data_IF_215895622787
#
_entry.id   IF_215895622787
#
_cell.length_a   1.000
_cell.length_b   1.000
_cell.length_c   1.000
_cell.angle_alpha   90.00
_cell.angle_beta   90.00
_cell.angle_gamma   90.00
#
_symmetry.space_group_name_H-M   'P 1'
#
loop_
_entity.id
_entity.type
_entity.pdbx_description
1 polymer ?
#
# COMPACT_ATOMS: atom_id res chain seq x y z
N UNK A 1 12.34 -29.30 13.73
CA UNK A 1 12.96 -29.42 12.56
C UNK A 1 12.20 -28.76 11.50
N UNK A 2 12.76 -27.63 10.61
CA UNK A 2 12.09 -26.75 9.61
C UNK A 2 12.20 -27.95 8.58
N UNK A 3 10.76 -28.05 8.18
CA UNK A 3 10.79 -29.03 6.73
C UNK A 3 11.22 -28.42 6.03
N UNK A 4 11.83 -29.14 5.46
CA UNK A 4 13.43 -28.79 4.14
C UNK A 4 11.87 -28.48 2.89
N UNK A 5 12.66 -27.63 2.31
CA UNK A 5 11.34 -27.23 1.30
C UNK A 5 11.05 -28.21 0.22
N UNK A 6 11.86 -29.71 -0.28
CA UNK A 6 11.23 -30.70 -0.92
C UNK A 6 10.07 -31.52 -0.11
N UNK A 7 10.66 -31.51 1.74
CA UNK A 7 9.63 -32.29 2.06
C UNK A 7 7.98 -31.84 2.19
N UNK A 8 8.20 -29.91 2.19
CA UNK A 8 7.08 -29.53 2.03
C UNK A 8 6.46 -29.44 1.06
N UNK A 9 7.34 -29.56 -0.37
CA UNK A 9 6.60 -29.32 -1.81
C UNK A 9 6.22 -30.84 -1.89
N UNK A 10 6.74 -32.34 -1.53
CA UNK A 10 6.14 -32.91 -1.80
C UNK A 10 4.81 -33.60 -1.06
N UNK A 11 4.70 -32.84 0.65
CA UNK A 11 3.40 -33.32 1.13
C UNK A 11 2.61 -32.29 0.36
N UNK A 12 2.91 -31.05 0.43
CA UNK A 12 1.45 -30.08 -0.33
C UNK A 12 1.02 -30.96 -2.14
N UNK A 13 2.14 -31.36 -2.57
CA UNK A 13 1.68 -32.36 -4.03
C UNK A 13 0.43 -33.23 -3.60
N UNK A 14 1.13 -34.27 -2.90
CA UNK A 14 0.58 -35.68 -2.00
C UNK A 14 -0.84 -35.13 -1.84
N UNK A 15 -1.41 -33.81 -0.87
CA UNK A 15 -2.33 -33.66 0.05
C UNK A 15 -3.20 -32.70 -1.68
N UNK A 16 -2.75 -32.24 -2.14
CA UNK A 16 -3.89 -31.65 -3.38
C UNK A 16 -4.35 -32.62 -4.35
N UNK A 17 -3.23 -33.48 -4.50
CA UNK A 17 -3.52 -35.09 -5.10
C UNK A 17 -4.62 -35.69 -4.28
N UNK A 18 -5.13 -35.92 -3.29
CA UNK A 18 -6.07 -36.58 -2.61
C UNK A 18 -6.88 -36.17 -2.36
N UNK A 19 -6.82 -34.09 -1.77
CA UNK A 19 -8.37 -33.81 -1.80
C UNK A 19 -9.15 -33.13 -3.39
N UNK A 20 -8.30 -32.31 -4.18
CA UNK A 20 -8.59 -31.70 -5.77
C UNK A 20 -9.84 -32.55 -6.13
N UNK A 21 -10.35 -33.66 -6.04
CA UNK A 21 -11.75 -33.90 -6.38
C UNK A 21 -12.97 -34.07 -5.78
N UNK A 22 -12.68 -32.92 -4.38
CA UNK A 22 -13.97 -33.13 -3.48
C UNK A 22 -14.62 -31.79 -3.86
N UNK A 23 -13.95 -30.70 -4.59
CA UNK A 23 -14.48 -29.27 -4.49
C UNK A 23 -13.83 -29.21 -6.09
N UNK A 24 -14.35 -28.14 -6.64
CA UNK A 24 -13.79 -27.11 -8.01
C UNK A 24 -12.56 -26.63 -7.76
N UNK A 25 -11.92 -26.10 -6.60
CA UNK A 25 -10.54 -25.29 -6.55
C UNK A 25 -9.94 -25.51 -5.24
N UNK A 26 -8.93 -26.28 -5.05
CA UNK A 26 -8.10 -26.24 -3.84
C UNK A 26 -6.75 -25.18 -3.73
N UNK A 27 -6.23 -24.93 -2.82
CA UNK A 27 -5.65 -23.92 -2.83
C UNK A 27 -4.94 -24.46 -1.07
N UNK A 28 -3.41 -24.80 -0.87
CA UNK A 28 -2.55 -24.98 0.18
C UNK A 28 -1.39 -23.75 0.30
N UNK A 29 -1.51 -22.49 1.12
CA UNK A 29 -0.80 -22.15 1.31
C UNK A 29 0.36 -22.31 2.75
N UNK A 30 1.27 -22.64 2.52
CA UNK A 30 2.29 -22.26 3.67
C UNK A 30 3.01 -21.15 3.47
N UNK A 31 3.35 -20.49 5.10
CA UNK A 31 4.30 -19.19 5.46
C UNK A 31 5.44 -19.80 6.71
N UNK A 32 6.26 -18.87 6.05
CA UNK A 32 7.59 -18.89 7.13
C UNK A 32 7.95 -17.51 7.46
N UNK A 33 7.81 -16.45 8.14
CA UNK A 33 7.86 -15.59 8.49
C UNK A 33 8.94 -15.29 9.71
N UNK A 34 10.50 -14.82 9.62
CA UNK A 34 10.84 -14.06 10.88
C UNK A 34 10.90 -12.66 10.18
N UNK A 35 11.04 -11.88 11.36
CA UNK A 35 11.17 -10.29 11.35
C UNK A 35 11.67 -9.65 13.00
N UNK A 36 11.71 -8.47 12.36
CA UNK A 36 12.52 -8.28 14.21
C UNK A 36 11.15 -6.50 13.83
N UNK A 37 10.62 -5.83 15.09
CA UNK A 37 10.03 -5.06 15.73
C UNK A 37 10.75 -4.44 16.94
N UNK A 38 10.99 -2.91 16.88
CA UNK A 38 11.21 -1.69 17.94
C UNK A 38 10.98 -0.91 17.91
N UNK A 39 9.78 -0.96 18.67
CA UNK A 39 9.57 0.55 18.84
C UNK A 39 10.34 1.52 20.24
N UNK A 40 10.43 2.52 19.82
CA UNK A 40 11.43 3.31 20.95
C UNK A 40 10.26 4.68 21.53
N UNK A 41 9.82 5.22 22.12
CA UNK A 41 9.42 6.74 22.80
C UNK A 41 10.11 7.19 23.54
N UNK A 42 9.96 8.24 23.76
CA UNK A 42 11.38 9.12 23.82
C UNK A 42 12.73 8.53 24.38
N UNK A 43 13.19 8.36 25.80
CA UNK A 43 14.33 7.36 26.18
C UNK A 43 13.90 5.95 26.39
N UNK A 44 12.74 5.54 26.42
CA UNK A 44 12.62 4.25 26.34
C UNK A 44 11.97 3.21 25.27
N UNK A 45 12.92 2.48 25.19
CA UNK A 45 11.83 1.00 24.54
C UNK A 45 11.22 0.78 25.13
N UNK A 46 9.79 0.82 24.30
CA UNK A 46 8.35 -0.15 24.44
C UNK A 46 8.49 -1.54 23.94
N UNK A 47 9.39 -1.75 23.04
CA UNK A 47 9.44 -2.74 22.26
C UNK A 47 10.34 -3.11 21.45
N UNK A 48 11.04 -4.38 21.77
CA UNK A 48 12.17 -5.32 21.23
C UNK A 48 11.82 -6.39 21.33
N UNK A 49 11.39 -7.13 20.18
CA UNK A 49 11.27 -8.39 19.75
C UNK A 49 11.54 -9.29 18.50
N UNK A 50 12.31 -10.35 18.16
CA UNK A 50 12.48 -11.11 17.01
C UNK A 50 11.54 -12.17 17.01
N UNK A 51 10.51 -12.33 15.85
CA UNK A 51 9.63 -13.25 15.82
C UNK A 51 10.04 -14.19 14.76
N UNK A 52 9.27 -15.75 15.45
CA UNK A 52 9.24 -16.71 13.74
C UNK A 52 7.52 -17.08 14.04
N UNK A 53 7.45 -17.02 12.66
CA UNK A 53 5.47 -17.36 12.51
C UNK A 53 6.03 -18.55 11.62
N UNK A 54 5.13 -19.41 11.55
CA UNK A 54 5.06 -20.91 10.59
C UNK A 54 3.74 -21.48 10.75
N UNK A 55 2.89 -21.34 9.24
CA UNK A 55 1.66 -21.71 9.32
C UNK A 55 1.14 -21.92 7.71
N UNK A 56 -0.04 -21.69 8.10
CA UNK A 56 -0.80 -22.27 6.16
C UNK A 56 -2.04 -21.79 6.40
N UNK A 57 -2.25 -21.75 5.39
CA UNK A 57 -4.04 -21.74 5.11
C UNK A 57 -4.37 -22.37 4.09
N UNK A 58 -5.67 -23.05 4.01
CA UNK A 58 -5.95 -23.90 3.34
C UNK A 58 -7.49 -22.67 2.69
N UNK A 59 -7.70 -22.93 1.17
CA UNK A 59 -9.03 -22.14 0.49
C UNK A 59 -9.52 -23.27 -0.17
N UNK A 60 -10.62 -23.90 -0.03
CA UNK A 60 -11.51 -24.65 -0.53
C UNK A 60 -12.51 -23.63 -1.78
N UNK A 61 -12.75 -24.12 -3.03
CA UNK A 61 -14.02 -23.51 -3.44
C UNK A 61 -14.62 -24.48 -4.17
N UNK A 62 -16.08 -24.89 -3.90
CA UNK A 62 -17.73 -25.57 -4.23
C UNK A 62 -18.24 -24.99 -4.74
N UNK A 63 -18.95 -25.37 -6.04
CA UNK A 63 -20.43 -24.50 -6.18
C UNK A 63 -20.22 -22.68 -6.13
N UNK A 64 -19.14 -22.20 -6.74
CA UNK A 64 -18.90 -20.76 -6.21
C UNK A 64 -18.79 -20.52 -4.54
N UNK A 65 -19.05 -21.64 -3.59
CA UNK A 65 -19.25 -21.40 -1.79
C UNK A 65 -17.45 -21.48 -1.84
N UNK A 66 -16.80 -20.23 -1.16
CA UNK A 66 -15.35 -20.28 -0.03
C UNK A 66 -15.27 -20.75 1.28
N UNK A 67 -14.37 -21.79 0.98
CA UNK A 67 -13.99 -22.41 2.73
C UNK A 67 -12.75 -21.84 2.68
N UNK A 68 -12.52 -21.53 4.13
CA UNK A 68 -11.04 -20.95 4.77
C UNK A 68 -10.87 -21.84 5.44
N UNK A 69 -9.55 -22.37 6.10
CA UNK A 69 -8.80 -22.71 7.20
C UNK A 69 -7.81 -22.25 7.36
N UNK A 70 -7.26 -21.29 8.61
CA UNK A 70 -5.76 -21.20 8.64
C UNK A 70 -5.28 -21.91 9.75
N UNK A 71 -3.90 -22.30 9.92
CA UNK A 71 -3.35 -23.42 11.18
C UNK A 71 -1.86 -22.78 11.40
N UNK A 72 -1.63 -22.90 12.47
CA UNK A 72 -0.08 -22.84 12.78
C UNK A 72 0.61 -24.30 13.06
N UNK A 73 -0.34 -25.13 13.09
CA UNK A 73 0.70 -26.38 13.49
C UNK A 73 0.46 -27.42 12.05
N UNK A 74 1.93 -27.27 11.48
CA UNK A 74 1.62 -28.21 10.34
C UNK A 74 1.10 -30.07 10.29
N UNK A 75 1.61 -30.34 11.20
CA UNK A 75 0.75 -31.40 11.98
C UNK A 75 -0.89 -31.32 11.42
N UNK A 76 -1.68 -30.63 11.74
CA UNK A 76 -3.29 -30.75 11.30
C UNK A 76 -3.88 -30.67 10.58
N UNK A 77 -2.85 -30.04 9.17
CA UNK A 77 -3.22 -29.75 7.40
C UNK A 77 -3.98 -30.75 7.31
N UNK A 78 -4.15 -31.77 7.34
CA UNK A 78 -5.16 -32.51 6.67
C UNK A 78 -6.36 -32.47 7.25
N UNK A 79 -6.80 -32.01 8.69
CA UNK A 79 -7.87 -31.62 9.47
C UNK A 79 -8.86 -30.57 8.78
N UNK A 80 -8.02 -29.15 8.50
CA UNK A 80 -7.47 -27.78 8.37
C UNK A 80 -7.79 -28.09 6.50
N UNK A 81 -8.11 -28.83 5.58
CA UNK A 81 -8.15 -29.07 4.79
C UNK A 81 -10.03 -29.77 4.72
N UNK A 82 -9.67 -30.80 5.60
CA UNK A 82 -11.25 -31.14 5.40
C UNK A 82 -12.61 -30.10 5.76
N UNK A 83 -11.70 -29.24 7.35
CA UNK A 83 -12.49 -27.95 7.71
C UNK A 83 -13.53 -26.84 6.13
N UNK A 84 -11.78 -27.01 5.98
CA UNK A 84 -11.82 -25.45 4.31
C UNK A 84 -12.79 -26.29 3.60
N UNK A 85 -13.08 -27.61 3.16
CA UNK A 85 -14.03 -28.25 2.34
C UNK A 85 -14.64 -28.79 2.73
N UNK A 86 -15.48 -28.81 3.81
CA UNK A 86 -16.83 -28.89 4.64
C UNK A 86 -17.82 -27.48 4.60
N UNK A 87 -16.89 -26.55 4.85
CA UNK A 87 -17.11 -25.02 4.71
C UNK A 87 -17.18 -24.86 3.49
N UNK A 88 -16.65 -24.72 2.36
CA UNK A 88 -16.78 -24.74 1.17
C UNK A 88 -17.94 -25.23 0.32
N UNK A 89 -18.69 -26.99 0.88
CA UNK A 89 -19.66 -27.60 0.54
C UNK A 89 -20.92 -26.53 1.29
N UNK A 90 -20.56 -26.06 2.53
CA UNK A 90 -21.98 -26.01 3.35
C UNK A 90 -22.45 -24.49 2.34
N UNK A 91 -21.80 -23.68 2.03
CA UNK A 91 -21.75 -22.71 1.29
C UNK A 91 -22.32 -22.34 -0.05
N UNK A 92 -21.52 -23.40 -0.27
CA UNK A 92 -21.64 -24.18 -2.66
C UNK A 92 -23.00 -24.01 -2.72
N UNK A 93 -23.51 -23.11 -3.52
CA UNK A 93 -24.86 -22.92 -4.28
C UNK A 93 -25.19 -22.52 -5.72
N UNK A 94 -23.92 -22.11 -6.71
CA UNK A 94 -23.76 -21.61 -7.57
C UNK A 94 -22.85 -22.40 -8.35
N UNK A 95 -22.41 -21.65 -9.38
CA UNK A 95 -21.47 -22.00 -10.50
C UNK A 95 -19.96 -21.14 -9.69
N UNK A 96 -18.69 -22.00 -9.93
CA UNK A 96 -17.52 -21.47 -9.81
C UNK A 96 -17.22 -21.01 -11.05
N UNK A 97 -16.75 -20.00 -10.56
CA UNK A 97 -16.47 -19.19 -11.84
C UNK A 97 -15.26 -18.36 -11.23
N UNK A 98 -14.00 -18.88 -11.77
CA UNK A 98 -12.58 -18.52 -11.83
C UNK A 98 -11.90 -18.18 -13.05
N UNK A 99 -11.26 -17.19 -13.22
CA UNK A 99 -10.59 -16.88 -14.22
C UNK A 99 -9.42 -17.61 -14.83
N UNK A 100 -9.48 -18.29 -15.80
CA UNK A 100 -8.06 -19.29 -16.21
C UNK A 100 -6.51 -18.34 -16.15
N UNK A 101 -6.06 -19.48 -15.48
CA UNK A 101 -4.21 -18.61 -15.40
C UNK A 101 -3.63 -20.25 -15.81
N UNK A 102 -2.44 -20.14 -16.49
CA UNK A 102 -1.35 -21.12 -16.46
C UNK A 102 -0.64 -21.65 -15.17
N UNK A 103 -1.21 -23.15 -14.96
CA UNK A 103 -0.01 -23.33 -14.13
C UNK A 103 1.28 -23.19 -13.67
N UNK A 104 1.97 -23.08 -12.70
CA UNK A 104 3.78 -22.50 -12.79
C UNK A 104 4.10 -23.35 -11.78
N UNK A 105 4.85 -23.61 -11.86
CA UNK A 105 6.16 -24.21 -11.02
C UNK A 105 7.42 -23.75 -11.23
N UNK A 106 7.61 -22.92 -10.13
CA UNK A 106 8.64 -21.53 -9.82
C UNK A 106 9.30 -21.66 -8.65
N UNK A 107 10.77 -21.68 -8.46
CA UNK A 107 10.87 -20.67 -7.34
C UNK A 107 11.93 -19.55 -7.56
N UNK A 108 11.02 -18.56 -6.76
CA UNK A 108 11.15 -17.23 -7.00
C UNK A 108 11.75 -16.33 -5.78
N UNK A 109 12.57 -15.64 -5.81
CA UNK A 109 12.96 -14.52 -4.96
C UNK A 109 13.06 -13.27 -5.53
N UNK A 110 12.16 -12.39 -4.52
CA UNK A 110 12.52 -10.82 -4.77
C UNK A 110 13.84 -10.57 -4.08
N UNK A 111 15.04 -10.36 -5.02
CA UNK A 111 16.32 -9.74 -5.19
C UNK A 111 16.44 -8.65 -4.11
N UNK A 112 17.54 -9.23 -3.51
CA UNK A 112 18.11 -7.95 -2.18
C UNK A 112 19.15 -7.19 -3.06
N UNK A 113 19.70 -5.86 -3.45
CA UNK A 113 20.75 -4.78 -3.80
C UNK A 113 21.56 -4.97 -2.57
N UNK A 114 21.47 -5.34 -1.12
CA UNK A 114 22.18 -4.80 -0.20
C UNK A 114 22.06 -5.92 0.72
N UNK A 115 22.12 -5.40 1.86
CA UNK A 115 22.51 -6.32 3.58
C UNK A 115 20.84 -7.01 3.57
N UNK A 116 21.25 -8.27 3.69
CA UNK A 116 19.82 -8.77 4.42
C UNK A 116 19.32 -8.34 6.19
N UNK A 117 18.65 -7.83 6.37
CA UNK A 117 18.65 -7.52 7.63
C UNK A 117 18.53 -8.89 8.62
N UNK A 118 18.59 -9.92 8.32
CA UNK A 118 18.55 -11.44 8.91
C UNK A 118 20.16 -11.30 9.60
N UNK A 119 21.13 -10.95 8.83
CA UNK A 119 22.40 -11.10 9.62
C UNK A 119 22.71 -9.59 10.38
N UNK A 120 22.15 -8.68 10.20
CA UNK A 120 22.39 -7.51 11.33
C UNK A 120 21.22 -7.62 12.24
N UNK A 121 22.44 -7.58 13.71
CA UNK A 121 22.05 -7.69 15.25
C UNK A 121 21.06 -7.03 15.49
N UNK A 122 20.19 -7.81 16.54
CA UNK A 122 19.05 -6.84 17.16
C UNK A 122 19.37 -6.12 17.84
N UNK A 123 20.68 -6.02 18.04
CA UNK A 123 21.97 -4.55 18.87
C UNK A 123 21.81 -3.72 18.18
N UNK A 124 22.30 -4.10 16.87
CA UNK A 124 22.52 -2.81 15.86
C UNK A 124 21.46 -1.95 15.24
N UNK A 125 20.42 -2.82 15.14
CA UNK A 125 18.92 -2.29 14.84
C UNK A 125 18.30 -1.41 16.11
N UNK A 126 18.48 -1.44 16.78
CA UNK A 126 18.10 -0.55 17.96
C UNK A 126 19.11 0.61 18.27
N UNK A 127 20.61 0.17 18.21
CA UNK A 127 21.21 1.49 18.05
C UNK A 127 21.30 2.56 16.92
N UNK A 128 20.58 1.76 15.90
CA UNK A 128 19.99 2.42 14.40
C UNK A 128 18.64 3.35 15.08
N UNK A 129 17.64 3.03 15.64
CA UNK A 129 16.36 3.54 16.26
C UNK A 129 17.22 4.20 17.20
N UNK A 130 18.07 3.89 18.43
CA UNK A 130 18.60 5.30 18.99
C UNK A 130 19.52 6.52 18.26
N UNK A 131 19.68 6.13 17.76
CA UNK A 131 20.49 7.15 16.50
C UNK A 131 19.91 8.38 16.01
N UNK A 132 18.70 7.60 15.13
CA UNK A 132 17.86 8.80 14.88
C UNK A 132 17.09 9.14 16.24
N UNK A 133 16.73 8.36 16.72
CA UNK A 133 15.60 9.07 18.32
C UNK A 133 16.67 10.53 18.76
N UNK A 134 17.62 10.30 19.07
CA UNK A 134 18.62 11.69 19.54
C UNK A 134 18.88 13.01 18.16
N UNK A 135 18.86 12.43 17.45
CA UNK A 135 18.68 13.21 15.78
C UNK A 135 16.78 14.06 15.82
N UNK A 136 16.13 13.46 15.98
CA UNK A 136 14.57 14.27 16.37
C UNK A 136 14.47 14.84 18.04
N UNK A 137 15.63 14.84 19.05
CA UNK A 137 15.67 14.66 19.91
C UNK A 137 16.15 16.30 20.13
N UNK A 138 17.17 16.28 18.88
CA UNK A 138 18.55 17.51 18.84
C UNK A 138 17.66 18.73 18.40
N UNK A 139 16.35 18.81 18.15
CA UNK A 139 15.52 20.23 17.69
C UNK A 139 14.62 20.92 18.83
N UNK A 140 15.17 21.94 19.50
CA UNK A 140 14.46 22.89 20.41
C UNK A 140 12.92 22.38 20.46
N UNK A 141 12.14 22.59 21.52
CA UNK A 141 10.43 22.54 21.26
C UNK A 141 10.05 21.17 21.68
N UNK A 142 11.02 20.36 20.62
CA UNK A 142 10.58 19.00 20.87
C UNK A 142 10.48 17.97 21.96
N UNK A 143 8.91 17.67 22.20
CA UNK A 143 8.79 17.35 23.64
C UNK A 143 9.05 15.96 23.91
N UNK A 144 8.38 15.20 23.29
CA UNK A 144 8.11 13.70 22.83
C UNK A 144 8.76 13.14 21.06
N UNK A 145 9.42 11.93 21.28
CA UNK A 145 9.80 11.32 20.25
C UNK A 145 9.31 9.82 19.94
N UNK A 146 9.49 9.77 18.90
CA UNK A 146 8.70 7.94 18.32
C UNK A 146 9.90 7.59 17.32
N UNK A 147 10.36 6.00 17.45
CA UNK A 147 10.82 6.21 16.47
C UNK A 147 10.96 4.23 16.34
N UNK A 148 10.09 4.17 15.37
CA UNK A 148 10.09 2.56 14.81
C UNK A 148 10.92 1.43 14.14
N UNK A 149 11.23 0.95 14.25
CA UNK A 149 12.05 -0.04 13.17
C UNK A 149 10.76 -1.44 12.88
N UNK A 150 10.90 -2.07 11.71
CA UNK A 150 9.93 -3.26 11.09
C UNK A 150 10.78 -3.90 10.14
N UNK A 151 11.11 -4.87 9.96
CA UNK A 151 11.68 -5.41 9.08
C UNK A 151 10.47 -7.24 9.33
N UNK A 152 11.07 -7.92 8.11
CA UNK A 152 10.29 -8.90 7.81
C UNK A 152 10.76 -9.73 6.68
N UNK A 153 11.57 -10.83 6.81
CA UNK A 153 11.25 -12.00 5.96
C UNK A 153 10.35 -13.44 5.63
N UNK A 154 9.97 -12.78 4.45
CA UNK A 154 8.82 -14.17 4.17
C UNK A 154 9.25 -14.67 3.40
N UNK A 155 8.36 -16.42 3.42
CA UNK A 155 9.10 -17.36 2.48
C UNK A 155 7.49 -17.79 2.34
N UNK A 156 6.98 -17.71 1.20
CA UNK A 156 5.65 -18.75 0.76
C UNK A 156 5.71 -19.70 -0.01
N UNK A 157 4.58 -20.83 0.37
CA UNK A 157 5.13 -21.57 -0.59
C UNK A 157 3.72 -22.02 -1.01
N UNK A 158 2.83 -21.99 -2.12
CA UNK A 158 1.52 -22.30 -2.98
C UNK A 158 1.28 -24.01 -3.86
N UNK A 159 0.43 -23.90 -3.18
CA UNK A 159 0.29 -25.50 -4.35
C UNK A 159 -1.62 -25.36 -4.66
N UNK A 160 -2.33 -25.73 -5.86
CA UNK A 160 -3.17 -25.78 -5.89
C UNK A 160 -3.89 -27.09 -6.97
N UNK A 161 -4.58 -27.09 -7.22
CA UNK A 161 -5.27 -28.56 -7.69
C UNK A 161 -5.17 -28.15 -9.09
N UNK A 162 -4.90 -27.17 -10.18
CA UNK A 162 -4.56 -27.15 -11.05
C UNK A 162 -3.27 -27.47 -11.53
N UNK A 163 -2.34 -27.43 -10.74
CA UNK A 163 -0.99 -28.15 -10.66
C UNK A 163 -0.40 -26.64 -10.67
N UNK A 164 -0.47 -25.44 -10.30
CA UNK A 164 0.57 -24.84 -9.43
C UNK A 164 1.18 -25.31 -8.42
N UNK A 165 2.34 -25.12 -8.34
CA UNK A 165 3.58 -25.02 -7.26
C UNK A 165 4.72 -24.08 -7.44
N UNK A 166 4.12 -22.71 -6.27
CA UNK A 166 5.70 -22.03 -6.58
C UNK A 166 5.86 -21.66 -5.06
N UNK A 167 7.12 -21.55 -4.98
CA UNK A 167 7.36 -21.44 -3.43
C UNK A 167 8.17 -19.64 -4.10
N UNK A 168 8.04 -18.77 -3.24
CA UNK A 168 8.22 -17.32 -3.32
C UNK A 168 8.96 -16.65 -2.18
N UNK A 169 9.90 -15.84 -1.70
CA UNK A 169 10.50 -14.85 -0.64
C UNK A 169 10.61 -13.69 -1.13
N UNK A 170 10.71 -12.52 -0.04
CA UNK A 170 10.98 -11.28 -0.29
C UNK A 170 11.14 -10.83 1.29
N UNK A 171 12.08 -9.83 1.66
CA UNK A 171 11.97 -9.10 2.60
C UNK A 171 11.63 -7.38 2.30
N UNK A 172 10.75 -7.01 3.67
CA UNK A 172 10.57 -5.84 3.62
C UNK A 172 10.94 -5.22 4.84
N UNK A 173 11.06 -3.70 4.76
CA UNK A 173 11.78 -2.72 5.83
C UNK A 173 11.06 -1.52 6.11
N UNK A 174 10.86 -1.41 7.27
CA UNK A 174 10.36 0.00 7.41
C UNK A 174 10.74 0.71 8.59
N UNK A 175 10.93 2.17 8.77
CA UNK A 175 11.37 3.03 9.32
C UNK A 175 10.45 3.81 10.13
N UNK A 176 9.32 4.59 10.98
CA UNK A 176 8.71 4.94 11.21
C UNK A 176 9.31 6.16 12.38
N UNK A 177 9.16 7.82 11.92
CA UNK A 177 9.95 8.56 12.79
C UNK A 177 8.56 9.59 13.24
N UNK A 178 8.35 9.89 14.24
CA UNK A 178 7.51 11.41 15.06
C UNK A 178 7.88 11.94 16.04
N UNK A 179 8.00 13.00 15.88
CA UNK A 179 8.31 14.35 16.93
C UNK A 179 6.96 15.26 17.63
N UNK A 180 6.92 15.20 18.47
CA UNK A 180 5.97 16.06 19.15
C UNK A 180 6.53 17.16 19.35
N UNK A 181 6.28 18.72 19.23
CA UNK A 181 6.59 19.84 19.26
C UNK A 181 5.41 20.75 20.48
N UNK A 182 5.89 20.96 21.25
CA UNK A 182 4.58 22.10 21.90
C UNK A 182 5.12 23.72 22.56
N UNK A 183 4.52 24.39 22.19
CA UNK A 183 4.49 25.88 22.63
C UNK A 183 2.88 26.30 23.31
N UNK A 184 3.15 26.29 24.74
CA UNK A 184 2.02 26.40 25.56
C UNK A 184 0.90 25.52 25.44
N UNK A 185 -0.60 25.76 24.88
CA UNK A 185 -1.47 24.83 24.53
C UNK A 185 -1.42 24.45 22.74
N UNK A 186 -0.40 24.90 22.08
CA UNK A 186 0.05 24.47 21.03
C UNK A 186 0.64 23.33 20.87
N UNK A 187 0.05 21.83 20.26
CA UNK A 187 0.59 20.89 19.91
C UNK A 187 0.84 20.12 18.61
N UNK A 188 1.84 20.34 18.01
CA UNK A 188 2.78 20.06 16.68
C UNK A 188 2.80 18.41 16.23
N UNK A 189 2.51 17.47 15.40
CA UNK A 189 3.38 16.60 15.51
C UNK A 189 3.94 16.38 13.58
N UNK A 190 5.21 16.38 13.79
CA UNK A 190 5.98 16.10 12.15
C UNK A 190 6.11 14.52 11.95
N UNK A 191 6.32 13.95 10.92
CA UNK A 191 6.36 12.60 11.06
C UNK A 191 6.89 12.35 9.66
N UNK A 192 8.08 11.30 9.61
CA UNK A 192 8.31 10.71 8.19
C UNK A 192 8.31 8.72 8.33
N UNK A 193 7.68 8.46 6.93
CA UNK A 193 7.79 7.38 7.22
C UNK A 193 8.57 7.14 5.85
N UNK A 194 9.39 5.39 6.40
CA UNK A 194 10.49 4.98 5.08
C UNK A 194 10.24 3.77 4.68
N UNK A 195 10.55 3.10 3.88
CA UNK A 195 10.21 1.54 3.67
C UNK A 195 10.95 1.04 2.20
N UNK A 196 11.70 0.03 2.58
CA UNK A 196 12.14 -0.67 1.61
C UNK A 196 12.59 -2.18 1.55
N UNK A 197 12.18 -2.93 -0.03
CA UNK A 197 12.62 -4.31 0.03
C UNK A 197 13.84 -4.47 -0.53
N UNK A 198 14.80 -3.67 -1.15
CA UNK A 198 15.94 -3.56 -1.33
C UNK A 198 17.42 -3.57 -0.95
N UNK A 199 17.68 -3.29 0.77
CA UNK A 199 18.58 -3.12 1.48
C UNK A 199 18.61 -2.59 2.74
N UNK A 200 19.06 -3.25 3.53
CA UNK A 200 19.16 -2.32 4.80
C UNK A 200 19.81 -1.33 5.08
N UNK A 201 20.52 -0.86 4.11
CA UNK A 201 21.60 0.50 3.79
C UNK A 201 20.47 1.61 3.83
N UNK A 202 19.36 1.04 3.18
CA UNK A 202 18.21 2.07 3.06
C UNK A 202 17.70 3.18 4.14
N UNK A 203 17.55 2.02 4.92
CA UNK A 203 17.52 2.60 6.24
C UNK A 203 18.81 3.43 7.26
N UNK A 204 19.78 3.18 6.50
CA UNK A 204 20.68 4.05 7.43
C UNK A 204 21.30 5.47 6.79
N UNK A 205 20.53 5.87 5.92
CA UNK A 205 20.82 7.53 5.25
C UNK A 205 19.82 8.44 5.39
N UNK A 206 18.78 8.00 6.65
CA UNK A 206 17.21 8.94 6.85
C UNK A 206 18.14 10.53 7.48
N UNK A 207 18.71 10.73 7.88
CA UNK A 207 19.10 11.74 9.03
C UNK A 207 18.45 13.05 8.28
N UNK A 208 18.64 13.10 7.43
CA UNK A 208 17.93 14.56 6.96
C UNK A 208 16.34 14.83 6.64
N UNK A 209 15.31 13.41 6.25
CA UNK A 209 14.72 13.45 6.44
C UNK A 209 14.23 13.21 8.19
N UNK A 210 14.84 12.58 9.12
CA UNK A 210 14.51 12.80 10.20
C UNK A 210 14.52 13.95 10.93
N UNK A 211 15.37 14.73 10.60
CA UNK A 211 15.55 16.07 10.66
C UNK A 211 14.85 17.11 10.87
N UNK A 212 14.50 16.76 9.37
CA UNK A 212 13.17 17.81 8.58
C UNK A 212 11.66 17.15 9.15
N UNK A 213 11.16 15.54 9.67
CA UNK A 213 10.34 15.87 10.34
C UNK A 213 10.34 16.83 11.65
N UNK A 214 11.36 16.67 12.72
CA UNK A 214 11.73 17.46 14.01
C UNK A 214 11.34 18.79 13.56
N UNK A 215 11.87 19.69 13.02
CA UNK A 215 11.75 20.52 12.22
C UNK A 215 10.73 21.27 11.98
N UNK A 216 9.96 20.34 11.20
CA UNK A 216 8.29 20.74 10.62
C UNK A 216 7.04 20.99 11.86
N UNK A 217 7.84 19.74 12.98
CA UNK A 217 6.22 20.02 14.08
C UNK A 217 6.67 21.15 14.73
N UNK A 218 8.30 21.55 14.84
CA UNK A 218 8.66 23.07 15.48
C UNK A 218 7.60 24.05 14.24
N UNK A 219 8.42 24.42 13.30
CA UNK A 219 7.38 25.01 12.39
C UNK A 219 6.08 25.33 12.61
N UNK A 220 5.06 24.49 12.48
CA UNK A 220 4.08 24.17 12.48
C UNK A 220 3.57 24.79 14.01
N UNK A 221 3.76 25.14 15.10
CA UNK A 221 3.50 25.85 15.87
C UNK A 221 3.39 27.29 15.86
N UNK A 222 3.67 27.84 15.28
CA UNK A 222 3.63 29.39 14.70
C UNK A 222 3.26 30.07 13.13
N UNK A 223 3.00 28.65 12.31
CA UNK A 223 2.27 29.05 11.21
C UNK A 223 0.65 29.76 11.23
N UNK A 224 0.59 30.61 10.18
CA UNK A 224 -0.87 30.25 10.43
C UNK A 224 -1.61 29.61 9.74
N UNK A 225 -3.19 29.10 9.81
CA UNK A 225 -3.66 28.47 9.56
C UNK A 225 -4.03 29.06 7.99
N UNK A 226 -4.18 28.22 7.26
CA UNK A 226 -5.20 29.00 5.83
C UNK A 226 -6.16 29.12 6.28
N UNK A 227 -7.62 30.11 5.36
CA UNK A 227 -8.63 30.46 5.21
C UNK A 227 -9.22 29.15 4.24
N UNK A 228 -10.31 28.76 5.08
CA UNK A 228 -10.93 27.55 4.50
C UNK A 228 -11.72 28.43 2.74
N UNK A 229 -11.71 27.68 2.05
CA UNK A 229 -12.41 28.03 0.39
C UNK A 229 -11.78 27.08 -0.66
N UNK A 230 -12.47 27.31 -2.00
CA UNK A 230 -11.83 26.60 -3.16
C UNK A 230 -10.63 27.43 -3.87
N UNK A 231 -9.51 26.74 -4.17
CA UNK A 231 -8.32 26.75 -4.17
C UNK A 231 -7.91 26.42 -6.05
N UNK A 232 -7.10 27.06 -6.49
CA UNK A 232 -6.60 26.07 -7.73
C UNK A 232 -4.89 25.47 -6.55
N UNK A 233 -5.12 24.44 -6.78
CA UNK A 233 -3.70 23.30 -5.65
C UNK A 233 -2.79 23.27 -6.81
N UNK A 234 -1.76 23.26 -6.43
CA UNK A 234 -0.21 22.54 -6.51
C UNK A 234 -0.45 21.13 -5.79
N UNK A 235 -0.09 20.34 -6.35
CA UNK A 235 0.45 18.78 -5.10
C UNK A 235 1.86 18.85 -5.56
N UNK A 236 2.30 18.13 -4.34
CA UNK A 236 4.04 16.90 -4.66
C UNK A 236 3.56 15.97 -5.18
N UNK A 237 4.83 14.99 -5.64
CA UNK A 237 4.84 13.66 -6.78
C UNK A 237 4.06 13.09 -4.76
N UNK A 238 4.86 13.29 -4.01
CA UNK A 238 4.36 12.20 -2.81
C UNK A 238 2.82 12.46 -2.19
N UNK A 239 2.00 13.77 -2.08
CA UNK A 239 0.81 13.74 -2.29
C UNK A 239 -0.20 13.15 -3.38
N UNK A 240 0.82 13.31 -4.45
CA UNK A 240 -0.11 12.73 -5.72
C UNK A 240 0.03 10.90 -5.96
N UNK A 241 0.89 10.38 -5.24
CA UNK A 241 1.12 9.02 -4.59
C UNK A 241 0.02 8.71 -3.74
N UNK A 242 -0.18 9.64 -2.98
CA UNK A 242 -1.47 9.28 -1.68
C UNK A 242 -2.50 9.46 -2.39
N UNK A 243 -2.56 10.59 -3.05
CA UNK A 243 -3.74 10.66 -3.93
C UNK A 243 -4.60 9.49 -4.92
N UNK A 244 -3.37 9.33 -5.91
CA UNK A 244 -4.32 7.92 -6.47
C UNK A 244 -4.14 6.36 -5.74
N UNK A 245 -3.11 6.39 -4.94
CA UNK A 245 -3.79 4.83 -4.10
C UNK A 245 -4.59 5.31 -3.14
N UNK A 246 -5.26 6.19 -2.32
CA UNK A 246 -6.68 6.49 -1.99
C UNK A 246 -7.47 6.35 -2.20
N UNK A 247 -7.50 7.60 -3.28
CA UNK A 247 -8.82 8.29 -3.56
C UNK A 247 -9.33 7.11 -5.06
N UNK A 248 -8.58 6.62 -5.60
CA UNK A 248 -8.54 6.04 -7.16
C UNK A 248 -8.27 4.71 -7.06
N UNK A 249 -7.43 3.97 -6.15
CA UNK A 249 -7.24 2.95 -5.95
C UNK A 249 -7.91 1.71 -5.92
N UNK A 250 -8.21 1.98 -4.59
CA UNK A 250 -9.37 1.38 -3.51
C UNK A 250 -10.40 1.10 -4.47
N UNK A 251 -11.01 2.38 -5.57
CA UNK A 251 -12.08 1.75 -6.24
C UNK A 251 -11.65 1.03 -7.47
N UNK A 252 -10.73 0.70 -7.85
CA UNK A 252 -10.47 0.16 -8.84
C UNK A 252 -10.35 -1.55 -8.28
N UNK A 253 -10.27 -1.79 -7.43
CA UNK A 253 -10.45 -3.56 -6.33
C UNK A 253 -11.90 -3.76 -7.01
N UNK A 254 -11.77 -4.71 -8.01
CA UNK A 254 -13.17 -5.07 -8.30
C UNK A 254 -14.07 -5.90 -6.97
N UNK A 255 -13.32 -6.48 -5.91
CA UNK A 255 -14.15 -7.31 -5.11
C UNK A 255 -15.33 -6.13 -4.74
N UNK A 256 -14.72 -4.52 -4.65
CA UNK A 256 -15.60 -3.04 -4.38
C UNK A 256 -17.03 -3.60 -4.36
N UNK A 257 -17.04 -3.98 -5.95
CA UNK A 257 -17.97 -4.33 -6.88
C UNK A 257 -19.42 -4.72 -6.26
N UNK A 258 -19.14 -6.13 -5.44
CA UNK A 258 -20.22 -6.55 -5.05
C UNK A 258 -20.74 -5.83 -3.40
N UNK A 259 -20.01 -4.55 -3.20
CA UNK A 259 -20.43 -4.48 -1.61
C UNK A 259 -21.37 -3.34 -2.08
N UNK A 260 -21.49 -2.32 -3.35
CA UNK A 260 -22.02 -0.54 -3.67
C UNK A 260 -22.22 -1.15 -5.29
N UNK A 261 -22.94 -1.49 -5.76
CA UNK A 261 -23.91 -1.39 -7.02
C UNK A 261 -23.82 -0.20 -7.46
N UNK A 262 -23.92 1.26 -7.18
CA UNK A 262 -23.88 2.76 -7.36
C UNK A 262 -22.62 2.95 -8.35
N UNK A 263 -21.61 2.27 -6.87
CA UNK A 263 -20.03 2.44 -7.06
C UNK A 263 -19.67 1.33 -8.79
N UNK A 264 -20.31 0.58 -8.91
CA UNK A 264 -19.44 -0.27 -10.21
C UNK A 264 -20.75 0.26 -11.33
N UNK A 265 -21.35 0.99 -11.21
CA UNK A 265 -22.55 1.90 -12.45
C UNK A 265 -21.47 2.60 -12.75
N UNK A 266 -20.47 3.53 -11.60
CA UNK A 266 -19.83 5.16 -11.46
C UNK A 266 -18.55 4.15 -12.55
N UNK A 267 -17.84 3.07 -11.58
CA UNK A 267 -16.45 2.36 -12.47
C UNK A 267 -16.85 1.59 -14.11
N UNK A 268 -18.05 1.97 -14.59
CA UNK A 268 -17.96 1.20 -16.14
C UNK A 268 -16.97 1.46 -17.17
N UNK A 269 -16.39 0.88 -17.53
CA UNK A 269 -15.25 0.87 -18.62
C UNK A 269 -15.77 1.42 -19.49
N UNK A 270 -14.67 2.23 -20.59
CA UNK A 270 -15.35 3.75 -21.33
C UNK A 270 -15.87 5.17 -20.61
N UNK A 271 -16.01 5.06 -19.21
CA UNK A 271 -16.00 6.38 -18.81
C UNK A 271 -15.14 7.31 -18.47
N UNK A 272 -14.92 8.71 -19.01
CA UNK A 272 -14.11 9.28 -18.57
C UNK A 272 -14.29 9.88 -17.17
N UNK A 273 -12.62 9.51 -17.04
CA UNK A 273 -12.90 10.56 -15.27
C UNK A 273 -11.43 11.80 -15.16
N UNK A 274 -10.78 11.95 -16.53
CA UNK A 274 -9.94 12.76 -16.55
C UNK A 274 -9.76 13.63 -17.76
N UNK A 275 -8.42 14.18 -17.94
CA UNK A 275 -7.91 14.86 -19.16
C UNK A 275 -7.27 13.97 -19.97
N UNK A 276 -7.21 14.48 -21.00
CA UNK A 276 -6.37 13.39 -22.29
C UNK A 276 -5.04 12.71 -21.70
N UNK A 277 -4.67 13.48 -21.27
CA UNK A 277 -3.05 13.44 -20.77
C UNK A 277 -2.65 12.43 -19.64
N UNK A 278 -3.70 11.99 -19.04
CA UNK A 278 -4.02 11.32 -17.36
C UNK A 278 -3.94 10.47 -18.00
N UNK A 279 -3.04 9.08 -17.38
CA UNK A 279 -2.80 7.41 -17.49
C UNK A 279 -2.36 7.17 -16.01
N UNK A 280 -3.21 5.99 -15.70
CA UNK A 280 -3.12 5.85 -14.19
C UNK A 280 -3.09 4.09 -14.61
N UNK A 281 -2.08 3.47 -13.37
CA UNK A 281 -1.35 2.22 -13.68
C UNK A 281 -1.38 1.42 -12.14
N UNK A 282 -1.82 0.31 -11.98
CA UNK A 282 -1.26 -0.44 -11.06
C UNK A 282 -0.42 -1.53 -11.00
N UNK A 283 0.89 -2.50 -10.76
CA UNK A 283 1.13 -3.29 -11.30
C UNK A 283 2.32 -3.71 -9.91
N UNK A 284 2.61 -5.03 -9.83
CA UNK A 284 3.75 -5.64 -8.87
C UNK A 284 4.73 -6.18 -10.04
N UNK A 285 4.71 -5.85 -11.52
CA UNK A 285 5.56 -6.26 -12.59
C UNK A 285 7.09 -5.41 -12.48
N UNK A 286 6.70 -3.67 -11.62
CA UNK A 286 7.69 -3.24 -12.34
C UNK A 286 9.03 -3.89 -10.90
N UNK A 287 9.68 -4.30 -11.00
CA UNK A 287 10.94 -4.73 -9.91
C UNK A 287 11.47 -3.49 -9.08
N UNK A 288 11.52 -3.93 -7.35
CA UNK A 288 12.12 -2.83 -6.89
C UNK A 288 11.24 -2.07 -6.06
N UNK A 289 10.19 -2.04 -6.00
CA UNK A 289 9.06 -1.60 -5.04
C UNK A 289 9.00 -2.45 -4.12
N UNK A 290 8.13 -2.07 -3.18
CA UNK A 290 7.70 -2.15 -1.85
C UNK A 290 6.49 -3.53 -2.43
N UNK A 291 5.48 -2.72 -3.34
CA UNK A 291 4.24 -3.80 -3.86
C UNK A 291 5.03 -4.35 -4.95
N UNK A 292 6.08 -4.91 -5.19
CA UNK A 292 5.91 -5.87 -6.20
C UNK A 292 6.74 -7.69 -5.43
N UNK A 293 6.00 -8.30 -6.32
CA UNK A 293 6.34 -9.48 -6.65
C UNK A 293 6.16 -10.23 -7.68
N UNK A 294 6.55 -11.79 -8.01
CA UNK A 294 6.89 -12.24 -9.24
C UNK A 294 4.87 -13.35 -9.59
N UNK A 295 4.86 -13.23 -8.48
CA UNK A 295 2.85 -14.25 -8.28
C UNK A 295 2.20 -13.82 -6.56
N UNK A 296 1.10 -13.64 -7.16
CA UNK A 296 0.14 -13.08 -6.03
C UNK A 296 -0.36 -14.64 -5.27
N UNK A 297 -0.98 -14.31 -4.12
CA UNK A 297 -1.82 -15.74 -3.48
C UNK A 297 -2.25 -16.59 -3.82
N UNK A 298 -2.80 -16.49 -5.39
CA UNK A 298 -3.58 -17.03 -6.00
C UNK A 298 -3.14 -17.98 -6.93
N UNK A 299 -1.50 -17.24 -7.24
CA UNK A 299 -0.56 -18.10 -8.63
C UNK A 299 -0.54 -17.14 -9.47
N UNK A 300 -1.05 -15.79 -10.10
CA UNK A 300 -1.69 -15.29 -10.94
C UNK A 300 -0.24 -14.38 -10.96
N UNK A 301 0.58 -14.55 -12.08
CA UNK A 301 1.67 -14.15 -12.22
C UNK A 301 1.35 -12.53 -12.37
N UNK A 302 2.13 -11.99 -11.76
CA UNK A 302 2.62 -9.92 -11.39
C UNK A 302 2.29 -9.34 -13.22
N UNK A 303 1.47 -8.69 -12.95
CA UNK A 303 1.43 -7.37 -13.90
C UNK A 303 1.65 -5.92 -14.02
N UNK A 304 1.25 -5.50 -15.08
CA UNK A 304 0.65 -3.83 -15.13
C UNK A 304 0.07 -4.15 -15.68
N UNK A 305 -1.24 -3.40 -14.81
CA UNK A 305 -2.56 -2.75 -15.56
C UNK A 305 -2.77 -1.99 -15.21
N UNK A 306 -2.92 -1.47 -17.07
CA UNK A 306 -3.74 0.29 -16.73
C UNK A 306 -4.99 0.15 -16.69
N UNK A 307 -5.49 1.51 -15.98
CA UNK A 307 -6.66 1.45 -14.95
C UNK A 307 -6.99 2.77 -15.65
N UNK A 308 -6.34 3.88 -16.25
CA UNK A 308 -7.10 4.75 -17.02
C UNK A 308 -6.22 4.85 -18.02
N UNK A 309 -6.67 5.13 -19.23
CA UNK A 309 -5.75 5.48 -20.16
C UNK A 309 -6.39 6.82 -20.95
N UNK A 310 -5.68 7.64 -21.26
CA UNK A 310 -6.17 9.17 -21.74
C UNK A 310 -7.30 9.77 -20.89
N UNK A 311 -7.49 9.65 -19.75
CA UNK A 311 -8.49 10.10 -19.38
C UNK A 311 -9.75 9.09 -19.12
N UNK A 312 -9.60 7.76 -19.73
CA UNK A 312 -10.61 6.38 -20.16
C UNK A 312 -10.50 5.78 -18.73
N UNK A 313 -11.64 5.37 -17.97
CA UNK A 313 -11.37 3.57 -17.03
C UNK A 313 -11.20 3.03 -18.33
N UNK A 314 -9.80 2.59 -18.09
CA UNK A 314 -10.25 1.17 -19.55
C UNK A 314 -9.65 -0.75 -18.20
N UNK A 315 -9.13 -0.44 -16.87
CA UNK A 315 -9.34 -1.61 -16.46
C UNK A 315 -9.58 -1.72 -15.12
N UNK A 316 -9.30 -2.69 -14.17
CA UNK A 316 -9.94 -2.43 -12.67
C UNK A 316 -8.87 -3.78 -12.42
N UNK A 317 -8.70 -3.88 -11.04
CA UNK A 317 -7.70 -5.12 -10.16
C UNK A 317 -8.95 -6.01 -9.83
N UNK A 318 -8.03 -7.59 -10.38
CA UNK A 318 -8.32 -8.83 -10.22
C UNK A 318 -7.79 -9.93 -9.40
N UNK A 319 -8.85 -10.23 -8.60
CA UNK A 319 -8.51 -11.83 -8.48
C UNK A 319 -8.74 -12.75 -9.32
N UNK A 320 -8.69 -13.81 -9.32
CA UNK A 320 -9.28 -14.77 -10.31
C UNK A 320 -11.00 -15.00 -10.35
N UNK A 321 -11.87 -15.45 -9.23
CA UNK A 321 -12.38 -14.99 -9.22
C UNK A 321 -13.45 -13.76 -9.66
N UNK A 322 -12.88 -12.52 -9.04
CA UNK A 322 -13.81 -11.29 -9.60
C UNK A 322 -13.66 -11.19 -10.88
N UNK A 323 -12.18 -11.39 -11.76
CA UNK A 323 -11.46 -11.65 -13.04
C UNK A 323 -12.89 -12.65 -13.65
N UNK A 324 -13.28 -14.35 -13.25
CA UNK A 324 -14.18 -15.07 -13.88
C UNK A 324 -15.86 -14.49 -13.81
N UNK A 325 -16.06 -13.39 -12.85
CA UNK A 325 -17.22 -13.29 -12.35
C UNK A 325 -17.82 -11.98 -13.33
N UNK A 326 -16.64 -11.21 -13.53
CA UNK A 326 -16.71 -9.87 -15.24
C UNK A 326 -16.92 -10.08 -16.13
N UNK A 327 -16.26 -11.70 -16.33
CA UNK A 327 -15.30 -12.20 -17.58
C UNK A 327 -14.45 -10.92 -18.14
N UNK A 328 -13.45 -10.99 -17.22
CA UNK A 328 -11.91 -9.86 -17.65
C UNK A 328 -10.74 -10.62 -17.37
N UNK A 329 -9.46 -10.46 -17.47
CA UNK A 329 -8.52 -11.21 -17.21
C UNK A 329 -8.08 -10.92 -15.78
N UNK A 330 -7.80 -12.03 -15.25
CA UNK A 330 -7.34 -11.60 -13.67
C UNK A 330 -5.26 -10.57 -13.83
N UNK A 331 -4.97 -10.34 -12.87
CA UNK A 331 -4.57 -8.98 -13.00
C UNK A 331 -3.35 -9.42 -11.79
N UNK A 332 -3.18 -10.22 -11.03
CA UNK A 332 -1.94 -10.65 -9.99
C UNK A 332 -2.56 -9.50 -8.79
N UNK A 333 -3.59 -9.37 -8.44
CA UNK A 333 -4.02 -8.50 -7.28
C UNK A 333 -4.73 -9.10 -5.90
N UNK A 334 -4.69 -10.64 -5.97
CA UNK A 334 -5.23 -11.55 -5.15
C UNK A 334 -4.18 -11.15 -4.10
N UNK A 335 -4.09 -10.63 -2.88
CA UNK A 335 -3.22 -10.41 -2.07
C UNK A 335 -3.64 -10.89 -0.48
N UNK A 336 -3.13 -11.32 -0.04
CA UNK A 336 -2.62 -11.18 1.53
C UNK A 336 -1.99 -11.00 2.77
N UNK A 337 -1.57 -10.62 3.85
CA UNK A 337 -0.97 -9.91 5.04
C UNK A 337 0.29 -11.39 5.26
N UNK A 338 -0.83 -12.62 5.99
CA UNK A 338 -0.19 -13.36 6.35
C UNK A 338 -1.76 -14.71 6.23
N UNK A 339 -0.93 -16.33 6.87
CA UNK A 339 -1.42 -16.87 6.75
C UNK A 339 -2.69 -16.97 7.35
N UNK A 340 -3.39 -16.00 8.54
CA UNK A 340 -4.12 -15.89 8.81
C UNK A 340 -5.15 -15.40 7.85
N UNK A 341 -4.96 -14.85 7.02
CA UNK A 341 -6.24 -14.13 6.17
C UNK A 341 -6.71 -14.78 4.77
N UNK A 342 -7.49 -14.80 4.37
CA UNK A 342 -7.74 -15.29 2.87
C UNK A 342 -7.33 -13.77 2.17
N UNK A 343 -6.73 -14.44 0.67
CA UNK A 343 -6.26 -13.32 -0.55
C UNK A 343 -7.65 -12.42 -0.81
N UNK A 344 -7.64 -11.40 -1.13
CA UNK A 344 -8.44 -10.51 -1.37
C UNK A 344 -8.04 -9.26 -2.65
N UNK A 345 -9.02 -8.80 -3.41
CA UNK A 345 -8.28 -7.64 -4.29
C UNK A 345 -7.72 -6.82 -3.62
N UNK A 346 -6.58 -6.52 -4.22
CA UNK A 346 -5.50 -5.54 -3.58
C UNK A 346 -4.20 -4.75 -4.42
N UNK A 347 -4.18 -3.33 -4.11
CA UNK A 347 -3.27 -2.97 -4.80
C UNK A 347 -2.20 -3.47 -4.74
N UNK A 348 -0.89 -3.23 -5.50
CA UNK A 348 0.29 -3.20 -5.87
C UNK A 348 1.44 -2.41 -5.54
N UNK A 349 1.71 -1.53 -7.07
CA UNK A 349 2.18 0.15 -7.10
C UNK A 349 1.29 0.74 -7.89
N UNK A 350 0.70 1.51 -7.39
CA UNK A 350 -0.28 2.56 -7.67
C UNK A 350 0.41 3.80 -8.05
N UNK A 351 0.46 4.51 -9.62
CA UNK A 351 0.84 5.60 -9.92
C UNK A 351 -0.12 6.30 -11.18
N UNK A 352 -0.27 7.97 -11.21
CA UNK A 352 0.06 8.45 -12.18
C UNK A 352 1.83 8.46 -13.11
N UNK A 353 1.03 8.36 -14.37
CA UNK A 353 2.30 8.49 -15.53
C UNK A 353 2.84 9.99 -15.51
N UNK A 354 4.12 10.07 -15.83
CA UNK A 354 4.87 11.58 -15.55
C UNK A 354 4.31 12.34 -16.96
N UNK A 355 4.09 13.52 -16.90
CA UNK A 355 3.02 14.90 -17.74
C UNK A 355 4.61 14.46 -18.53
N UNK A 356 4.36 16.17 -18.90
CA UNK A 356 5.23 16.27 -19.74
C UNK A 356 5.03 18.27 -19.25
N UNK A 357 4.62 18.97 -18.36
CA UNK A 357 4.71 20.62 -17.96
C UNK A 357 5.79 20.51 -17.04
N UNK A 358 6.51 21.18 -17.61
CA UNK A 358 7.75 21.72 -16.82
C UNK A 358 7.05 21.85 -15.04
N UNK A 359 7.67 21.95 -14.05
CA UNK A 359 7.24 21.99 -12.43
C UNK A 359 6.87 23.41 -12.21
N UNK A 360 7.79 24.22 -12.72
CA UNK A 360 7.72 26.16 -12.72
C UNK A 360 6.35 26.15 -13.41
N UNK A 361 5.78 25.72 -14.24
CA UNK A 361 4.39 26.11 -15.63
C UNK A 361 3.50 26.03 -14.60
N UNK A 362 3.54 24.57 -13.49
CA UNK A 362 1.94 24.58 -12.68
C UNK A 362 1.56 25.45 -11.77
N UNK A 363 2.74 26.00 -11.43
CA UNK A 363 1.93 27.62 -10.69
C UNK A 363 2.04 28.49 -11.62
N UNK A 364 1.88 28.83 -12.87
CA UNK A 364 1.76 29.70 -13.97
C UNK A 364 0.28 30.13 -13.96
N UNK A 365 -0.03 31.77 -13.90
CA UNK A 365 -1.26 31.95 -13.76
C UNK A 365 -2.66 32.28 -12.74
N UNK A 366 -1.64 31.56 -11.70
CA UNK A 366 -2.58 31.16 -10.00
C UNK A 366 -2.29 32.81 -9.32
N UNK A 367 -3.58 33.45 -9.30
CA UNK A 367 -3.27 34.54 -8.87
C UNK A 367 -3.10 34.50 -7.46
N UNK A 368 -3.94 33.32 -6.74
CA UNK A 368 -4.40 33.06 -5.44
C UNK A 368 -4.07 31.31 -5.65
N UNK A 369 -3.63 30.36 -4.95
CA UNK A 369 -3.68 28.97 -4.70
C UNK A 369 -2.64 28.83 -3.27
N UNK A 370 -2.87 27.56 -3.53
CA UNK A 370 -2.40 26.89 -2.18
C UNK A 370 -1.09 25.47 -2.87
N UNK A 371 0.02 25.52 -2.13
CA UNK A 371 1.04 24.25 -3.19
C UNK A 371 1.21 23.59 -1.52
N UNK A 372 0.85 22.53 -1.75
CA UNK A 372 0.34 21.38 -0.63
C UNK A 372 1.61 20.56 -1.18
N UNK A 373 2.30 19.86 0.09
CA UNK A 373 3.55 19.06 0.07
C UNK A 373 3.31 17.54 1.12
N UNK A 374 3.67 16.72 0.56
CA UNK A 374 3.88 15.83 1.59
C UNK A 374 2.13 15.15 2.12
N UNK A 375 2.33 14.25 3.30
CA UNK A 375 1.08 13.75 3.84
C UNK A 375 1.19 14.03 5.12
N UNK A 376 0.57 13.92 6.53
CA UNK A 376 0.30 13.59 7.81
C UNK A 376 -0.49 12.35 7.57
N UNK A 377 -2.16 12.59 7.22
CA UNK A 377 -2.49 11.62 6.79
C UNK A 377 -4.00 11.44 5.84
N UNK A 378 -4.10 10.39 5.59
CA UNK A 378 -5.93 10.67 5.04
C UNK A 378 -6.71 9.69 4.80
N UNK A 379 -7.68 9.98 4.27
CA UNK A 379 -8.96 9.03 4.73
C UNK A 379 -10.37 9.01 3.58
N UNK A 380 -10.26 7.70 2.84
CA UNK A 380 -11.20 7.87 2.24
C UNK A 380 -12.67 6.91 2.50
N UNK A 381 -13.73 7.67 1.48
CA UNK A 381 -14.75 6.92 1.86
C UNK A 381 -15.84 6.68 0.86
N UNK A 382 -15.61 5.91 0.03
CA UNK A 382 -15.98 5.88 -1.55
C UNK A 382 -15.24 6.43 -2.15
N UNK A 383 -16.25 7.46 -3.17
CA UNK A 383 -15.45 8.58 -3.79
C UNK A 383 -15.17 9.83 -3.13
N UNK A 384 -15.25 9.76 -1.90
CA UNK A 384 -15.27 11.21 -1.14
C UNK A 384 -13.46 10.63 -0.55
N UNK A 385 -12.65 11.55 -0.57
CA UNK A 385 -11.12 12.01 0.06
C UNK A 385 -10.97 13.19 0.83
N UNK A 386 -10.34 13.17 2.02
CA UNK A 386 -9.90 13.70 2.79
C UNK A 386 -8.08 14.06 2.99
N UNK A 387 -7.10 14.78 3.08
CA UNK A 387 -5.81 14.32 2.97
C UNK A 387 -5.24 15.74 3.59
N UNK A 388 -4.86 15.49 4.57
CA UNK A 388 -4.15 16.65 5.50
C UNK A 388 -2.43 16.65 4.58
N UNK A 389 -1.93 18.31 3.95
CA UNK A 389 -0.74 18.08 3.91
C UNK A 389 -0.05 17.79 4.70
N UNK A 390 1.36 17.74 4.36
CA UNK A 390 2.70 17.36 5.38
C UNK A 390 3.19 18.70 5.75
N UNK A 391 3.13 19.84 4.67
CA UNK A 391 3.65 21.27 4.29
C UNK A 391 2.87 22.10 3.76
N UNK A 392 2.49 23.22 3.72
CA UNK A 392 1.89 23.98 2.63
C UNK A 392 2.33 25.46 2.50
N UNK A 393 1.86 26.20 1.68
CA UNK A 393 1.88 27.07 1.24
C UNK A 393 0.88 27.70 0.54
N UNK A 394 0.79 29.45 0.54
CA UNK A 394 0.52 30.32 -0.54
C UNK A 394 0.78 30.07 -1.99
N UNK A 395 0.34 30.07 -2.97
CA UNK A 395 0.58 30.86 -4.42
C UNK A 395 0.01 32.13 -4.58
N UNK A 396 0.86 33.39 -5.05
CA UNK A 396 0.57 34.34 -5.08
C UNK A 396 1.49 35.00 -6.39
N UNK A 397 0.60 34.94 -7.62
CA UNK A 397 0.71 35.29 -8.83
C UNK A 397 1.55 34.67 -9.57
N UNK A 398 1.52 33.16 -9.24
CA UNK A 398 1.87 32.11 -9.82
C UNK A 398 3.38 31.87 -8.72
N UNK A 399 3.78 32.43 -7.94
CA UNK A 399 4.87 32.04 -6.99
C UNK A 399 4.29 31.78 -5.45
N UNK A 400 5.18 30.57 -5.30
CA UNK A 400 5.34 30.33 -3.83
C UNK A 400 5.44 31.29 -2.95
N UNK A 401 4.56 31.21 -1.97
CA UNK A 401 4.50 33.13 -1.02
C UNK A 401 4.85 32.27 0.28
N UNK A 402 3.96 33.02 1.03
CA UNK A 402 4.05 32.72 2.62
C UNK A 402 3.27 30.77 3.07
N UNK A 403 4.52 30.27 4.00
CA UNK A 403 3.68 28.84 4.66
C UNK A 403 2.83 29.02 5.77
N UNK A 404 1.92 28.19 5.07
CA UNK A 404 0.72 27.81 5.73
C UNK A 404 -0.05 26.39 6.31
N UNK A 405 -0.33 26.64 7.87
CA UNK A 405 -0.74 25.16 8.42
C UNK A 405 -2.17 24.99 8.48
N UNK A 406 -2.54 23.38 8.76
CA UNK A 406 -3.79 22.94 8.39
C UNK A 406 -4.48 22.87 7.21
N UNK A 407 -3.65 22.74 5.95
CA UNK A 407 -4.25 22.75 4.97
C UNK A 407 -4.26 21.59 4.49
N UNK A 408 -6.05 21.02 4.40
CA UNK A 408 -6.60 19.76 4.38
C UNK A 408 -7.53 19.74 3.10
N UNK A 409 -7.20 19.10 1.95
CA UNK A 409 -7.93 19.43 0.61
C UNK A 409 -8.90 17.95 0.86
N UNK A 410 -10.07 18.27 0.12
CA UNK A 410 -11.46 17.24 0.65
C UNK A 410 -12.08 17.47 -1.15
N UNK A 411 -12.72 16.41 -1.70
CA UNK A 411 -13.79 16.12 -2.48
C UNK A 411 -14.16 15.15 -2.88
N UNK A 412 -14.64 14.67 -4.00
CA UNK A 412 -15.46 13.57 -5.19
C UNK A 412 -13.70 13.32 -5.92
N UNK A 413 -13.53 12.53 -5.64
CA UNK A 413 -12.33 12.00 -7.06
C UNK A 413 -12.63 12.09 -7.96
N UNK A 414 -13.69 11.41 -8.37
CA UNK A 414 -13.39 11.89 -10.21
C UNK A 414 -13.91 12.86 -10.76
N UNK A 415 -14.14 14.02 -9.96
CA UNK A 415 -14.15 15.80 -10.07
C UNK A 415 -12.91 16.57 -9.88
N UNK A 416 -12.15 15.71 -8.65
CA UNK A 416 -10.86 15.76 -8.77
C UNK A 416 -10.09 15.43 -10.07
N UNK A 417 -10.31 14.37 -10.34
CA UNK A 417 -9.29 13.78 -11.45
C UNK A 417 -10.08 14.12 -13.11
N UNK A 418 -11.01 14.75 -12.93
CA UNK A 418 -11.56 15.94 -14.13
C UNK A 418 -10.67 17.55 -14.15
N UNK A 419 -11.13 17.70 -13.40
CA UNK A 419 -9.96 18.79 -12.70
C UNK A 419 -8.75 19.38 -12.85
N UNK A 420 -8.13 18.30 -12.99
CA UNK A 420 -6.55 18.24 -13.12
C UNK A 420 -6.16 19.23 -14.63
N UNK A 421 -5.58 20.19 -14.50
CA UNK A 421 -5.12 21.24 -15.46
C UNK A 421 -4.05 20.55 -16.09
N UNK A 422 -2.63 20.24 -15.42
CA UNK A 422 -1.58 19.81 -15.97
C UNK A 422 -0.90 18.92 -14.64
N UNK A 423 -0.18 18.09 -15.41
CA UNK A 423 0.77 16.44 -15.34
C UNK A 423 2.20 17.48 -15.27
N UNK A 424 3.33 17.03 -14.01
CA UNK A 424 4.28 17.67 -14.19
C UNK A 424 5.38 16.58 -14.62
N UNK A 425 6.61 17.09 -15.48
CA UNK A 425 7.22 16.38 -15.93
C UNK A 425 8.61 15.74 -14.88
N UNK A 426 8.28 15.88 -14.15
CA UNK A 426 8.73 15.19 -12.45
C UNK A 426 8.09 13.70 -12.17
N UNK A 427 8.66 12.93 -10.92
CA UNK A 427 8.45 11.86 -10.81
C UNK A 427 8.67 11.42 -9.04
N UNK A 428 8.04 10.76 -8.62
CA UNK A 428 8.41 10.22 -7.48
C UNK A 428 8.00 9.36 -6.68
N UNK A 429 8.59 8.33 -6.34
CA UNK A 429 8.02 6.92 -5.73
C UNK A 429 8.47 6.94 -4.36
N UNK A 430 7.07 6.81 -3.46
CA UNK A 430 6.29 6.83 -2.28
C UNK A 430 6.82 5.27 -1.93
N UNK A 431 7.14 4.75 -1.43
CA UNK A 431 7.39 3.37 -0.55
C UNK A 431 6.99 3.72 0.50
N UNK A 432 6.80 4.34 1.15
CA UNK A 432 6.23 4.54 2.85
C UNK A 432 4.89 3.89 3.04
N UNK A 433 5.14 3.77 3.93
CA UNK A 433 3.34 3.14 5.02
C UNK A 433 3.10 1.85 4.32
N UNK A 434 1.53 1.30 4.33
CA UNK A 434 1.17 0.04 4.16
C UNK A 434 -0.31 0.34 4.05
N UNK A 435 -0.65 -0.82 2.96
CA UNK A 435 -2.43 -0.44 2.51
C UNK A 435 -2.93 -1.30 3.26
N UNK A 436 -4.09 -0.96 3.82
CA UNK A 436 -5.39 -1.70 4.49
C UNK A 436 -6.63 -2.02 4.15
N UNK A 437 -7.17 -3.20 4.25
CA UNK A 437 -8.43 -3.41 3.61
C UNK A 437 -9.19 -5.11 4.48
N UNK A 438 -10.30 -4.77 4.57
CA UNK A 438 -10.90 -6.42 5.38
C UNK A 438 -10.44 -6.58 6.72
N UNK A 439 -9.67 -5.72 7.06
CA UNK A 439 -9.09 -5.90 8.59
C UNK A 439 -7.93 -6.62 8.48
N UNK A 440 -7.22 -6.68 7.42
CA UNK A 440 -5.58 -6.29 7.02
C UNK A 440 -5.19 -5.10 6.93
N UNK A 441 -4.41 -4.91 8.31
CA UNK A 441 -3.12 -3.32 7.73
C UNK A 441 -1.99 -3.66 7.55
N UNK A 442 -1.46 -2.79 6.80
CA UNK A 442 -0.06 -2.34 6.44
C UNK A 442 0.76 -3.32 5.52
N UNK A 443 -0.03 -3.89 4.76
CA UNK A 443 -0.27 -4.70 3.20
C UNK A 443 1.18 -3.74 2.72
N UNK A 444 2.40 -4.41 2.22
CA UNK A 444 3.76 -3.17 1.54
C UNK A 444 2.94 -3.20 0.24
N UNK A 445 2.97 -1.82 -0.40
CA UNK A 445 2.25 -0.76 -1.30
C UNK A 445 3.56 0.05 -1.71
N UNK A 446 3.51 0.10 -3.43
CA UNK A 446 4.46 1.74 -3.36
C UNK A 446 3.00 2.61 -3.84
N UNK A 447 3.63 3.48 -4.15
CA UNK A 447 2.41 4.52 -4.93
C UNK A 447 3.53 5.87 -5.24
N UNK A 448 2.73 6.15 -6.76
CA UNK A 448 4.02 7.32 -7.08
C UNK A 448 2.95 8.36 -7.75
N UNK A 449 3.65 9.37 -8.46
CA UNK A 449 3.39 10.41 -9.53
C UNK A 449 4.14 11.53 -10.08
N UNK A 450 3.94 12.29 -10.74
CA UNK A 450 4.36 13.61 -11.05
C UNK A 450 3.32 14.60 -9.74
N UNK A 451 3.99 16.21 -9.88
CA UNK A 451 3.34 16.99 -9.42
C UNK A 451 1.76 17.21 -10.30
N UNK A 452 0.73 17.55 -9.37
CA UNK A 452 0.10 17.89 -10.13
C UNK A 452 -1.11 19.53 -9.82
N UNK A 453 -1.62 20.37 -11.22
CA UNK A 453 -2.64 21.44 -10.88
C UNK A 453 -3.21 21.00 -11.17
N UNK A 454 -4.27 21.22 -9.59
CA UNK A 454 -5.61 20.52 -9.78
C UNK A 454 -6.43 21.91 -9.91
N UNK A 455 -7.44 22.35 -10.68
CA UNK A 455 -8.61 23.36 -9.76
C UNK A 455 -9.70 23.19 -9.22
N UNK A 456 -10.20 23.75 -8.73
CA UNK A 456 -11.41 23.85 -7.98
C UNK A 456 -11.74 22.79 -6.45
N UNK A 457 -10.50 23.07 -5.98
CA UNK A 457 -10.37 21.83 -4.52
C UNK A 457 -10.56 22.56 -3.57
N UNK A 458 -11.57 21.85 -2.95
CA UNK A 458 -11.80 22.25 -1.38
C UNK A 458 -10.77 22.11 -0.47
N UNK A 459 -10.39 23.73 0.12
CA UNK A 459 -9.36 23.49 1.31
C UNK A 459 -10.15 23.75 2.47
N UNK A 460 -10.15 22.52 3.57
CA UNK A 460 -10.47 23.36 4.62
C UNK A 460 -9.64 23.92 5.87
N UNK A 461 -9.89 24.80 6.25
CA UNK A 461 -9.10 25.97 7.21
C UNK A 461 -10.11 26.64 7.82
N UNK A 462 -9.29 27.80 8.47
CA UNK A 462 -9.92 28.33 9.70
C UNK A 462 -11.30 29.40 8.63
N UNK A 463 -12.79 29.07 9.41
CA UNK A 463 -13.95 29.66 8.72
C UNK A 463 -13.48 31.24 9.04
N UNK A 464 -14.64 32.18 8.44
CA UNK A 464 -14.51 33.70 8.16
C UNK A 464 -15.41 33.84 8.88
N UNK A 465 -15.09 34.65 10.26
CA UNK A 465 -15.50 35.12 11.28
C UNK A 465 -16.31 36.29 10.73
#
# INVERSE_FOLDING_TARGET
MPIAVVDAQNLLADLISRYRSRVDYLAIRLEEAEGTDILRRGDKIETLSEGLSIGGQIRACYKGGWGLSSFNELATIEERIEEAVTAARIVGDSETLLAEIAPHQEVCFVPLTGTDPRHVSLAAKKELCDFYGEILKSVAQVTTTSVRYGDTVQRVVLATSEGTLIEQSWVDMEMRFAATARNGDTVQTGRETFGSRKAYEDLTNLESQVFSAATRAVAALSLPAVKGNTYTVVIDPILTGLFVHEAFGHLSEADMAYENPDLLEVMSLGRRFGPKELQIFDGAAPLGHRGSFFYDDEGTPATTTQLIKDGVLVGRLHSRETAGKLGEAPTGNARCLNYHYAPIVRMTNTWIERGTTPVADLFSDIEEGVYASNWLGGMTNGEMFTFSAGEAWMIRNGQIAEPVKDVTLSGNVFQTLADIEGIGDDFYWDESGGCGKGGQNGLPVGCGGPSLRIRDVVIGGEAEV
#
